data_IF_152444632036
#
_entry.id   IF_152444632036
#
_cell.length_a   1.000
_cell.length_b   1.000
_cell.length_c   1.000
_cell.angle_alpha   90.00
_cell.angle_beta   90.00
_cell.angle_gamma   90.00
#
_symmetry.space_group_name_H-M   'P 1'
#
loop_
_entity.id
_entity.type
_entity.pdbx_description
1 polymer ?
#
# COMPACT_ATOMS: atom_id res chain seq x y z
N UNK A 1 -27.16 40.69 4.10
CA UNK A 1 -26.44 39.80 5.13
C UNK A 1 -25.19 40.41 4.90
N UNK A 2 -24.68 40.75 4.84
CA UNK A 2 -23.33 41.07 4.79
C UNK A 2 -22.04 39.78 4.83
N UNK A 3 -21.88 38.99 3.95
CA UNK A 3 -20.88 37.86 4.18
C UNK A 3 -19.44 38.27 4.85
N UNK A 4 -19.33 37.93 6.16
CA UNK A 4 -17.81 38.26 6.50
C UNK A 4 -16.58 37.61 6.47
N UNK A 5 -15.94 38.12 5.52
CA UNK A 5 -14.92 37.64 4.62
C UNK A 5 -13.72 37.11 5.93
N UNK A 6 -13.51 35.64 5.15
CA UNK A 6 -12.93 34.57 6.49
C UNK A 6 -11.58 35.98 6.40
N UNK A 7 -11.33 35.90 7.99
CA UNK A 7 -10.26 36.41 8.66
C UNK A 7 -8.88 35.68 8.27
N UNK A 8 -7.74 36.17 7.73
CA UNK A 8 -7.26 35.58 7.13
C UNK A 8 -6.17 35.50 8.89
N UNK A 9 -5.88 33.59 9.17
CA UNK A 9 -4.61 33.83 10.31
C UNK A 9 -3.83 34.60 10.74
N UNK A 10 -3.82 34.93 11.59
CA UNK A 10 -2.45 35.68 11.72
C UNK A 10 -1.36 34.59 11.99
N UNK A 11 -1.82 33.42 12.58
CA UNK A 11 -0.74 32.53 12.48
C UNK A 11 0.61 31.92 11.50
N UNK A 12 1.52 32.34 11.89
CA UNK A 12 2.65 31.80 10.89
C UNK A 12 2.78 30.65 10.35
N UNK A 13 3.65 30.25 9.07
CA UNK A 13 3.37 29.05 8.08
C UNK A 13 4.18 28.45 9.12
N UNK A 14 4.39 27.18 8.87
CA UNK A 14 5.21 26.24 9.18
C UNK A 14 7.16 26.05 8.47
N UNK A 15 8.00 26.20 9.59
CA UNK A 15 9.28 26.20 9.01
C UNK A 15 9.34 25.48 8.27
N UNK A 16 10.39 25.92 6.95
CA UNK A 16 11.13 25.21 6.30
C UNK A 16 11.66 25.98 4.70
N UNK A 17 11.88 25.22 3.71
CA UNK A 17 12.57 25.92 2.78
C UNK A 17 11.29 25.78 1.78
N UNK A 18 11.18 25.98 0.61
CA UNK A 18 10.30 25.89 -0.91
C UNK A 18 11.09 25.44 -2.31
N UNK A 19 12.76 25.46 -1.92
CA UNK A 19 13.48 25.28 -2.33
C UNK A 19 13.51 25.83 -3.86
N UNK A 20 14.11 25.61 -5.18
CA UNK A 20 14.19 26.16 -6.25
C UNK A 20 12.73 27.00 -6.65
N UNK A 21 13.05 28.16 -7.75
CA UNK A 21 11.63 28.58 -8.19
C UNK A 21 10.97 27.72 -9.32
N UNK A 22 9.40 27.48 -9.62
CA UNK A 22 8.44 26.21 -9.71
C UNK A 22 8.71 24.95 -9.52
N UNK A 23 10.00 24.07 -9.65
CA UNK A 23 10.30 23.23 -9.19
C UNK A 23 10.89 22.52 -8.14
N UNK A 24 10.75 23.19 -7.26
CA UNK A 24 10.69 23.18 -5.69
C UNK A 24 11.91 22.11 -5.44
N UNK A 25 11.38 21.53 -4.67
CA UNK A 25 11.81 20.11 -4.27
C UNK A 25 11.98 18.69 -4.38
N UNK A 26 11.36 19.02 -5.36
CA UNK A 26 10.33 17.86 -6.28
C UNK A 26 11.75 16.74 -6.49
N UNK A 27 12.42 17.02 -7.14
CA UNK A 27 13.58 16.13 -7.10
C UNK A 27 14.48 15.79 -6.35
N UNK A 28 14.49 16.54 -4.92
CA UNK A 28 14.83 16.20 -3.70
C UNK A 28 14.46 15.01 -3.06
N UNK A 29 13.16 15.03 -3.14
CA UNK A 29 11.97 14.32 -2.23
C UNK A 29 11.70 12.99 -3.50
N UNK A 30 12.45 12.85 -4.55
CA UNK A 30 11.80 11.64 -5.65
C UNK A 30 13.44 10.72 -5.28
N UNK A 31 14.77 11.22 -5.39
CA UNK A 31 16.09 11.00 -5.22
C UNK A 31 16.36 10.89 -3.66
N UNK A 32 16.56 11.91 -3.01
CA UNK A 32 16.99 11.81 -1.85
C UNK A 32 16.89 10.93 -0.68
N UNK A 33 18.13 10.17 -0.47
CA UNK A 33 17.47 8.78 0.50
C UNK A 33 17.19 10.11 2.36
N UNK A 34 16.03 9.39 2.60
CA UNK A 34 15.50 9.76 4.05
C UNK A 34 15.13 11.39 3.94
N UNK A 35 14.81 11.82 2.44
CA UNK A 35 14.05 13.51 2.58
C UNK A 35 13.44 14.05 3.51
N UNK A 36 12.39 13.07 4.06
CA UNK A 36 11.50 13.63 5.31
C UNK A 36 11.91 13.82 6.43
N UNK A 37 12.54 12.35 6.85
CA UNK A 37 13.62 12.57 7.64
C UNK A 37 14.48 13.59 8.28
N UNK A 38 15.71 13.93 7.36
CA UNK A 38 16.38 15.07 7.40
C UNK A 38 15.79 16.80 7.24
N UNK A 39 14.52 16.29 7.13
CA UNK A 39 13.75 18.10 6.95
C UNK A 39 13.29 17.78 8.62
N UNK A 40 12.98 17.15 8.99
CA UNK A 40 12.29 16.52 10.01
C UNK A 40 13.06 16.99 11.46
N UNK A 41 14.05 16.55 11.21
CA UNK A 41 15.77 16.53 12.53
C UNK A 41 15.71 18.05 11.92
N UNK A 42 15.91 18.73 10.87
CA UNK A 42 16.00 20.37 11.20
C UNK A 42 14.94 21.13 11.28
N UNK A 43 13.55 20.63 10.91
CA UNK A 43 12.71 21.73 11.28
C UNK A 43 11.37 21.39 12.23
N UNK A 44 11.77 20.19 12.53
CA UNK A 44 10.74 19.31 13.57
C UNK A 44 9.80 18.91 12.83
N UNK A 45 8.86 17.99 13.76
CA UNK A 45 7.75 17.29 12.93
C UNK A 45 6.93 17.70 12.08
N UNK A 46 6.67 19.17 11.78
CA UNK A 46 5.60 19.65 10.99
C UNK A 46 6.68 20.82 10.30
N UNK A 47 6.89 20.69 8.85
CA UNK A 47 7.48 21.50 7.94
C UNK A 47 6.73 21.78 6.84
N UNK A 48 7.05 22.64 6.07
CA UNK A 48 6.69 23.10 4.98
C UNK A 48 7.42 22.84 3.74
N UNK A 49 7.45 22.62 2.40
CA UNK A 49 8.20 22.33 1.15
C UNK A 49 6.96 22.66 -0.03
N UNK A 50 8.01 22.18 -1.29
CA UNK A 50 7.31 22.85 -2.24
C UNK A 50 7.38 21.36 -3.54
N UNK A 51 6.49 20.50 -3.32
CA UNK A 51 6.63 19.12 -3.92
C UNK A 51 5.50 18.96 -5.07
N UNK A 52 5.46 18.48 -6.57
CA UNK A 52 5.02 18.19 -7.42
C UNK A 52 4.39 19.43 -7.77
N UNK A 53 4.77 20.71 -7.79
CA UNK A 53 4.33 22.03 -8.44
C UNK A 53 3.09 22.23 -7.19
N UNK A 54 3.14 22.23 -6.20
CA UNK A 54 2.30 22.63 -5.12
C UNK A 54 3.09 22.78 -3.77
N UNK A 55 2.88 23.91 -2.96
CA UNK A 55 3.38 23.77 -1.53
C UNK A 55 2.24 22.68 -1.04
N UNK A 56 3.35 22.07 -0.31
CA UNK A 56 3.09 20.96 0.66
C UNK A 56 3.73 21.09 2.14
N UNK A 57 2.92 20.70 3.00
CA UNK A 57 3.24 20.81 4.78
C UNK A 57 3.81 19.10 4.67
N UNK A 58 4.26 18.72 5.51
CA UNK A 58 4.90 17.38 6.10
C UNK A 58 4.11 17.83 7.14
N UNK A 59 3.28 16.51 7.70
CA UNK A 59 3.02 16.32 9.26
C UNK A 59 3.68 14.61 9.49
N UNK A 60 4.03 14.96 10.84
CA UNK A 60 4.61 13.26 11.57
C UNK A 60 3.82 13.07 12.94
N UNK A 61 3.66 12.07 13.31
CA UNK A 61 3.23 11.58 15.03
C UNK A 61 1.66 11.48 15.11
N UNK A 62 1.22 11.24 15.73
CA UNK A 62 -0.18 10.53 16.54
C UNK A 62 -0.84 11.30 16.32
N UNK A 63 -0.82 12.47 17.01
CA UNK A 63 -1.60 14.33 17.17
C UNK A 63 -2.25 14.62 16.05
N UNK A 64 -0.59 14.75 15.26
CA UNK A 64 -0.88 15.55 13.76
C UNK A 64 -1.71 14.12 13.28
N UNK A 65 -1.77 12.96 12.80
CA UNK A 65 -2.59 12.03 12.20
C UNK A 65 -4.08 12.69 12.55
N UNK A 66 -4.32 12.53 14.04
CA UNK A 66 -5.51 12.10 14.86
C UNK A 66 -6.47 13.42 14.46
N UNK A 67 -5.61 14.85 13.78
CA UNK A 67 -6.21 16.04 13.47
C UNK A 67 -6.53 15.95 12.05
N UNK A 68 -5.76 14.82 11.05
CA UNK A 68 -5.73 14.87 9.67
C UNK A 68 -6.70 14.03 9.53
N UNK A 69 -7.28 13.11 10.28
CA UNK A 69 -7.94 12.02 9.72
C UNK A 69 -9.53 12.62 10.55
N UNK A 70 -9.46 13.43 11.61
CA UNK A 70 -10.91 13.76 11.90
C UNK A 70 -11.42 14.86 11.32
N UNK A 71 -10.55 15.41 10.43
CA UNK A 71 -11.20 16.45 9.12
C UNK A 71 -10.98 15.98 8.07
N UNK A 72 -10.64 15.01 7.93
CA UNK A 72 -11.38 14.87 6.31
C UNK A 72 -13.14 14.91 6.03
N UNK A 73 -12.74 15.59 4.45
CA UNK A 73 -14.04 16.42 4.54
C UNK A 73 -14.60 17.48 4.74
N UNK A 74 -13.89 17.96 5.89
CA UNK A 74 -14.21 19.67 6.56
C UNK A 74 -12.61 20.68 6.34
N UNK A 75 -11.53 20.29 6.34
CA UNK A 75 -10.34 20.80 6.10
C UNK A 75 -9.34 20.42 5.18
N UNK A 76 -9.91 19.15 5.14
CA UNK A 76 -8.68 18.36 4.06
C UNK A 76 -9.51 17.16 3.26
N UNK A 77 -8.99 17.17 2.05
CA UNK A 77 -9.79 15.97 1.03
C UNK A 77 -7.89 15.08 0.45
N UNK A 78 -8.83 13.61 0.33
CA UNK A 78 -7.47 12.92 -0.09
C UNK A 78 -6.97 13.38 -1.43
N UNK A 79 -6.17 13.53 -1.86
CA UNK A 79 -5.43 13.50 -3.41
C UNK A 79 -4.35 12.94 -3.69
N UNK A 80 -3.81 13.05 -4.61
CA UNK A 80 -2.60 12.60 -5.63
C UNK A 80 -1.68 13.69 -6.67
N UNK A 81 -1.18 13.26 -6.50
CA UNK A 81 0.22 13.78 -8.03
C UNK A 81 -1.00 13.89 -8.76
N UNK A 82 -0.72 15.01 -9.72
CA UNK A 82 -1.12 15.24 -11.25
C UNK A 82 -1.12 13.75 -12.11
N UNK A 83 0.27 13.17 -12.03
CA UNK A 83 0.27 12.11 -13.11
C UNK A 83 -0.81 10.49 -12.27
N UNK A 84 -0.58 10.56 -11.05
CA UNK A 84 -0.74 9.49 -10.64
C UNK A 84 -2.72 9.76 -10.88
N UNK A 85 -3.51 10.91 -10.05
CA UNK A 85 -4.52 10.82 -10.69
C UNK A 85 -5.49 10.73 -12.16
N UNK A 86 -4.30 11.24 -13.20
CA UNK A 86 -4.50 10.95 -14.59
C UNK A 86 -4.60 9.88 -15.06
N UNK A 87 -3.93 8.78 -14.62
CA UNK A 87 -3.04 7.65 -14.65
C UNK A 87 -4.44 6.36 -13.92
N UNK A 88 -4.59 7.09 -12.84
CA UNK A 88 -5.83 6.26 -11.89
C UNK A 88 -7.22 5.89 -12.50
N UNK A 89 -7.30 7.50 -13.28
CA UNK A 89 -8.66 7.54 -13.68
C UNK A 89 -9.61 8.01 -12.74
N UNK A 90 -10.64 9.09 -13.43
CA UNK A 90 -11.82 9.75 -12.58
C UNK A 90 -12.48 9.11 -12.16
N UNK A 91 -12.89 7.70 -12.39
CA UNK A 91 -13.46 6.80 -11.62
C UNK A 91 -13.50 6.00 -10.55
N UNK A 92 -11.99 6.56 -10.32
CA UNK A 92 -11.31 5.07 -9.34
C UNK A 92 -11.41 6.13 -7.96
N UNK A 93 -11.93 5.17 -6.76
CA UNK A 93 -12.07 5.31 -5.51
C UNK A 93 -11.06 6.37 -4.83
N UNK A 94 -10.11 5.72 -5.40
CA UNK A 94 -8.73 7.13 -4.94
C UNK A 94 -8.61 8.19 -5.09
N UNK A 95 -9.24 8.61 -6.09
CA UNK A 95 -9.36 9.72 -7.11
C UNK A 95 -10.23 10.52 -6.11
N UNK A 96 -11.44 9.92 -6.07
CA UNK A 96 -12.81 10.47 -5.57
C UNK A 96 -13.25 10.95 -4.60
N UNK A 97 -14.15 12.03 -3.50
CA UNK A 97 -14.41 12.78 -2.85
C UNK A 97 -15.58 12.80 -2.26
N UNK A 98 -16.04 13.39 -1.10
CA UNK A 98 -17.27 13.78 -0.54
C UNK A 98 -18.18 12.04 -0.05
N UNK A 99 -19.82 12.44 -0.72
CA UNK A 99 -20.59 11.13 -0.63
C UNK A 99 -19.83 10.27 -1.91
N UNK A 100 -19.84 10.37 -2.85
CA UNK A 100 -19.33 9.63 -4.03
C UNK A 100 -18.31 8.50 -3.48
N UNK A 101 -17.55 8.69 -3.27
CA UNK A 101 -16.43 8.07 -2.54
C UNK A 101 -16.59 7.34 -1.41
N UNK A 102 -18.09 7.46 -0.64
CA UNK A 102 -18.07 7.10 0.55
C UNK A 102 -19.09 5.94 0.09
N UNK A 103 -20.04 5.98 -1.18
CA UNK A 103 -20.80 5.23 -1.48
C UNK A 103 -20.04 4.28 -2.60
N UNK A 104 -19.28 4.58 -3.26
CA UNK A 104 -18.83 3.46 -4.17
C UNK A 104 -17.71 2.72 -2.91
N UNK A 105 -17.24 3.20 -1.76
CA UNK A 105 -16.94 2.83 -0.85
C UNK A 105 -17.19 1.73 -0.24
N UNK A 106 -18.46 1.56 -0.31
CA UNK A 106 -19.92 0.52 0.65
C UNK A 106 -19.60 -0.91 -0.34
N UNK A 107 -19.95 -0.68 -2.08
CA UNK A 107 -19.94 -1.17 -3.08
C UNK A 107 -18.36 -2.14 -3.00
N UNK A 108 -17.21 -1.45 -3.25
CA UNK A 108 -15.97 -2.07 -3.21
C UNK A 108 -15.83 -2.91 -2.12
N UNK A 109 -15.97 -2.53 -1.08
CA UNK A 109 -15.83 -3.07 0.58
C UNK A 109 -17.00 -4.94 0.40
N UNK A 110 -17.54 -5.10 -0.44
CA UNK A 110 -18.07 -6.06 -0.40
C UNK A 110 -17.38 -7.69 -0.81
N UNK A 111 -16.15 -6.73 -1.93
CA UNK A 111 -14.90 -8.17 -1.89
C UNK A 111 -13.90 -8.77 -1.10
N UNK A 112 -13.97 -7.66 0.63
CA UNK A 112 -13.57 -7.82 1.31
C UNK A 112 -13.53 -7.85 2.43
N UNK A 113 -15.03 -8.50 2.56
CA UNK A 113 -15.47 -8.89 3.58
C UNK A 113 -14.76 -10.47 3.86
N UNK A 114 -15.27 -11.12 5.54
CA UNK A 114 -14.94 -12.52 5.81
C UNK A 114 -15.10 -13.59 4.94
N UNK A 115 -16.25 -13.11 4.29
CA UNK A 115 -16.72 -14.25 3.24
C UNK A 115 -15.97 -14.51 2.11
N UNK A 116 -15.50 -13.23 1.55
CA UNK A 116 -14.56 -12.93 0.09
C UNK A 116 -13.76 -13.37 0.80
N UNK A 117 -12.95 -12.98 1.85
CA UNK A 117 -11.58 -13.16 2.09
C UNK A 117 -11.57 -14.70 2.15
N UNK A 118 -12.10 -15.31 2.48
CA UNK A 118 -12.22 -17.30 3.13
C UNK A 118 -12.39 -17.77 1.75
N UNK A 119 -13.01 -17.33 0.36
CA UNK A 119 -13.17 -17.73 -0.63
C UNK A 119 -11.89 -17.95 -1.36
N UNK A 120 -11.14 -16.35 -0.85
CA UNK A 120 -9.80 -16.32 -1.67
C UNK A 120 -8.75 -17.45 -1.49
N UNK A 121 -8.78 -17.93 -0.24
CA UNK A 121 -7.73 -18.56 0.53
C UNK A 121 -7.34 -19.49 -0.35
N UNK A 122 -8.15 -20.89 -1.07
CA UNK A 122 -7.49 -21.60 -2.01
C UNK A 122 -6.65 -20.93 -2.82
N UNK A 123 -7.12 -19.91 -3.63
CA UNK A 123 -6.22 -19.62 -4.79
C UNK A 123 -5.15 -18.84 -4.52
N UNK A 124 -4.82 -18.02 -3.23
CA UNK A 124 -3.90 -17.62 -3.03
C UNK A 124 -3.15 -19.15 -2.07
N UNK A 125 -3.45 -20.34 -1.75
CA UNK A 125 -2.66 -21.40 -1.46
C UNK A 125 -2.11 -21.84 -2.99
N UNK A 126 -2.56 -22.47 -3.46
CA UNK A 126 -2.81 -22.90 -4.88
C UNK A 126 -0.98 -21.95 -5.41
N UNK A 127 -1.32 -20.78 -5.72
CA UNK A 127 -0.39 -19.35 -5.97
C UNK A 127 0.81 -19.86 -5.66
N UNK A 128 0.73 -19.48 -3.78
CA UNK A 128 1.67 -19.65 -2.91
C UNK A 128 3.07 -20.95 -3.74
N UNK A 129 2.02 -22.08 -3.61
CA UNK A 129 2.39 -23.35 -3.64
C UNK A 129 3.65 -23.10 -4.81
N UNK A 130 2.76 -23.39 -5.93
CA UNK A 130 3.48 -22.83 -7.20
C UNK A 130 4.98 -21.90 -7.38
N UNK A 131 4.73 -21.00 -6.83
CA UNK A 131 5.72 -20.26 -6.54
C UNK A 131 7.24 -20.81 -5.82
N UNK A 132 6.62 -21.31 -4.31
CA UNK A 132 7.64 -22.26 -3.45
C UNK A 132 7.99 -23.46 -4.59
N UNK A 133 7.57 -24.38 -4.94
CA UNK A 133 7.84 -25.01 -5.62
C UNK A 133 8.70 -24.85 -7.24
N UNK A 134 8.31 -23.61 -7.61
CA UNK A 134 9.32 -22.93 -8.89
C UNK A 134 10.92 -22.72 -7.92
N UNK A 135 10.89 -21.86 -6.79
CA UNK A 135 11.99 -21.38 -6.32
C UNK A 135 12.75 -22.60 -5.80
N UNK A 136 11.91 -23.41 -5.49
CA UNK A 136 12.66 -25.08 -4.70
C UNK A 136 13.92 -25.68 -5.83
N UNK A 137 13.21 -25.92 -6.85
CA UNK A 137 13.46 -26.04 -8.25
C UNK A 137 14.87 -25.54 -8.51
N UNK A 138 14.62 -23.63 -8.89
CA UNK A 138 15.54 -22.89 -9.02
C UNK A 138 17.12 -22.87 -8.54
N UNK A 139 16.71 -22.96 -6.81
CA UNK A 139 17.46 -22.73 -6.18
C UNK A 139 18.69 -21.86 -5.43
N UNK A 140 18.52 -21.03 -6.45
CA UNK A 140 18.99 -19.75 -6.64
C UNK A 140 17.99 -18.26 -7.10
N UNK A 141 18.09 -17.98 -6.23
CA UNK A 141 16.54 -16.87 -6.85
C UNK A 141 16.82 -15.17 -6.06
N UNK A 142 16.12 -14.33 -7.00
CA UNK A 142 16.28 -12.78 -6.55
C UNK A 142 14.70 -12.24 -5.98
N UNK A 143 14.49 -12.22 -4.26
CA UNK A 143 13.24 -12.07 -4.10
C UNK A 143 12.49 -11.02 -4.87
N UNK A 144 12.58 -9.64 -4.89
CA UNK A 144 12.15 -8.53 -5.33
C UNK A 144 11.22 -9.46 -6.75
N UNK A 145 12.00 -9.61 -7.55
CA UNK A 145 11.41 -9.24 -8.99
C UNK A 145 10.41 -10.98 -8.82
N UNK A 146 10.78 -11.57 -7.90
CA UNK A 146 10.04 -13.09 -7.57
C UNK A 146 8.62 -13.08 -6.76
N UNK A 147 8.58 -12.28 -5.80
CA UNK A 147 7.88 -11.63 -5.53
C UNK A 147 6.53 -10.70 -5.46
N UNK A 148 7.77 -9.74 -6.75
CA UNK A 148 6.53 -8.92 -8.04
C UNK A 148 5.88 -9.87 -8.65
N UNK A 149 6.30 -11.02 -9.61
CA UNK A 149 5.71 -11.96 -10.16
C UNK A 149 4.57 -12.70 -9.44
N UNK A 150 4.23 -13.08 -8.04
CA UNK A 150 3.90 -13.53 -7.36
C UNK A 150 2.48 -12.68 -7.32
N UNK A 151 2.98 -11.79 -6.33
CA UNK A 151 1.88 -10.58 -5.86
C UNK A 151 0.70 -10.17 -6.74
N UNK A 152 1.38 -9.89 -8.32
CA UNK A 152 0.86 -9.79 -9.63
C UNK A 152 0.14 -11.31 -9.73
N UNK A 153 0.16 -12.38 -9.34
CA UNK A 153 -0.24 -13.35 -10.04
C UNK A 153 -1.75 -13.44 -9.22
N UNK A 154 -1.73 -12.89 -7.63
CA UNK A 154 -2.90 -13.28 -6.71
C UNK A 154 -3.45 -12.02 -7.39
N UNK A 155 -3.27 -10.86 -7.37
CA UNK A 155 -3.84 -9.65 -7.58
C UNK A 155 -4.57 -10.03 -8.99
N UNK A 156 -4.07 -10.36 -10.15
CA UNK A 156 -4.76 -10.40 -11.46
C UNK A 156 -5.86 -11.54 -11.16
N UNK A 157 -5.48 -12.79 -10.68
CA UNK A 157 -6.52 -13.90 -10.37
C UNK A 157 -7.47 -13.37 -9.60
N UNK A 158 -7.58 -12.63 -8.62
CA UNK A 158 -8.56 -12.62 -7.27
C UNK A 158 -9.27 -10.50 -7.65
N UNK A 159 -8.50 -9.80 -8.62
CA UNK A 159 -9.26 -8.82 -8.73
C UNK A 159 -9.52 -8.72 -9.94
N UNK A 160 -8.76 -8.80 -11.25
CA UNK A 160 -9.32 -8.96 -12.43
C UNK A 160 -10.31 -10.00 -12.86
N UNK A 161 -9.94 -10.97 -12.41
CA UNK A 161 -10.38 -12.32 -12.72
C UNK A 161 -10.16 -13.51 -13.65
N UNK A 162 -8.53 -13.00 -13.96
CA UNK A 162 -7.52 -13.52 -15.46
C UNK A 162 -6.08 -13.97 -15.09
N UNK A 163 -6.04 -15.14 -15.23
CA UNK A 163 -4.15 -15.53 -15.02
C UNK A 163 -3.24 -15.08 -16.47
N UNK A 164 -2.16 -14.76 -16.44
CA UNK A 164 -1.04 -14.60 -17.37
C UNK A 164 -1.67 -15.79 -18.36
N UNK A 165 -1.79 -16.99 -18.21
CA UNK A 165 -1.67 -18.00 -19.48
C UNK A 165 -2.75 -17.17 -20.43
N UNK A 166 -3.87 -16.66 -19.79
CA UNK A 166 -4.96 -16.36 -20.94
C UNK A 166 -4.84 -14.91 -21.37
N UNK A 167 -3.96 -14.10 -20.38
CA UNK A 167 -3.80 -12.39 -20.88
C UNK A 167 -2.57 -11.93 -20.35
N UNK A 168 -1.44 -12.46 -21.11
CA UNK A 168 0.06 -12.34 -21.27
C UNK A 168 0.38 -11.33 -21.26
N UNK A 169 -0.33 -10.15 -22.14
CA UNK A 169 -0.07 -8.76 -22.40
C UNK A 169 -0.24 -7.98 -20.80
N UNK A 170 -0.83 -8.63 -20.20
CA UNK A 170 -1.83 -7.73 -18.49
C UNK A 170 -0.41 -6.76 -18.10
N UNK A 171 0.41 -8.11 -17.74
CA UNK A 171 1.57 -7.86 -16.90
C UNK A 171 2.29 -6.52 -17.58
N UNK A 172 2.98 -6.65 -18.71
CA UNK A 172 3.67 -5.77 -19.31
C UNK A 172 3.01 -4.28 -19.56
N UNK A 173 1.85 -4.31 -19.48
CA UNK A 173 1.02 -3.28 -19.69
C UNK A 173 0.97 -2.81 -18.33
N UNK A 174 0.79 -3.51 -17.24
CA UNK A 174 0.76 -3.06 -16.14
C UNK A 174 1.79 -2.20 -15.52
N UNK A 175 3.57 -3.05 -16.15
CA UNK A 175 4.57 -3.01 -15.50
C UNK A 175 4.84 -1.06 -16.25
N UNK A 176 4.46 -1.06 -17.73
CA UNK A 176 4.81 0.25 -18.13
C UNK A 176 3.76 1.06 -17.90
N UNK A 177 2.95 0.87 -16.86
CA UNK A 177 1.88 1.74 -16.64
C UNK A 177 2.05 2.66 -15.07
N UNK A 178 2.71 1.32 -14.58
CA UNK A 178 3.26 1.51 -13.15
C UNK A 178 4.50 2.73 -13.56
N UNK A 179 5.24 2.67 -14.36
CA UNK A 179 6.42 4.06 -14.19
C UNK A 179 5.97 5.13 -14.50
N UNK A 180 4.37 5.43 -14.98
CA UNK A 180 4.23 6.62 -14.78
C UNK A 180 3.38 7.56 -14.05
N UNK A 181 2.82 6.76 -13.17
CA UNK A 181 1.97 6.98 -11.85
C UNK A 181 2.89 8.57 -11.19
N UNK A 182 4.02 8.32 -10.51
CA UNK A 182 4.67 9.41 -10.22
C UNK A 182 6.15 10.24 -10.67
N UNK A 183 5.36 10.37 -12.45
CA UNK A 183 6.36 10.40 -13.15
C UNK A 183 5.63 12.53 -13.61
N UNK A 184 6.93 13.12 -13.90
CA UNK A 184 5.98 14.63 -14.42
C UNK A 184 5.30 14.17 -15.53
N UNK A 185 3.84 14.95 -15.56
CA UNK A 185 3.10 14.24 -16.40
C UNK A 185 2.71 15.35 -18.08
N UNK A 186 3.92 14.84 -18.36
CA UNK A 186 4.64 15.49 -19.61
C UNK A 186 4.08 14.25 -20.84
N UNK A 187 3.15 14.34 -22.05
CA UNK A 187 2.54 13.10 -22.77
C UNK A 187 3.03 13.51 -23.72
N UNK A 188 4.41 12.94 -24.46
CA UNK A 188 5.28 12.76 -25.37
C UNK A 188 5.06 11.44 -25.35
N UNK A 189 5.21 10.70 -26.80
CA UNK A 189 5.57 8.76 -26.98
C UNK A 189 6.70 8.45 -26.12
N UNK A 190 7.73 9.58 -26.32
CA UNK A 190 9.06 8.93 -25.06
C UNK A 190 9.33 9.16 -23.61
N UNK A 191 7.85 9.89 -23.37
CA UNK A 191 7.86 10.03 -21.83
C UNK A 191 7.34 8.93 -21.01
N UNK A 192 7.47 8.92 -19.55
CA UNK A 192 7.15 7.74 -19.09
C UNK A 192 5.92 8.11 -18.51
N UNK A 193 5.16 8.93 -18.76
CA UNK A 193 3.23 9.39 -18.42
C UNK A 193 2.82 9.09 -20.04
N UNK A 194 3.65 9.28 -21.27
CA UNK A 194 3.07 9.11 -22.15
C UNK A 194 2.89 7.65 -22.75
N UNK A 195 4.13 7.25 -22.41
CA UNK A 195 4.09 5.57 -22.16
C UNK A 195 2.84 4.97 -21.18
N UNK A 196 2.96 5.49 -20.25
CA UNK A 196 1.63 5.10 -18.87
C UNK A 196 0.37 5.05 -19.57
N UNK A 197 -0.33 6.25 -20.14
CA UNK A 197 -0.98 6.64 -20.88
C UNK A 197 -1.81 5.85 -21.98
N UNK A 198 -0.39 5.40 -22.95
CA UNK A 198 -0.80 4.19 -23.67
C UNK A 198 -1.52 3.09 -23.16
N UNK A 199 -0.27 2.88 -22.29
CA UNK A 199 -0.43 1.52 -20.83
C UNK A 199 -1.76 0.93 -21.08
N UNK A 200 -2.45 2.23 -19.96
CA UNK A 200 -3.35 2.04 -19.56
C UNK A 200 -4.33 2.04 -20.46
N UNK A 201 -4.80 2.60 -21.56
CA UNK A 201 -5.92 1.90 -22.39
C UNK A 201 -6.00 0.99 -23.18
N UNK A 202 -4.64 0.47 -23.23
CA UNK A 202 -3.88 -1.05 -23.29
C UNK A 202 -5.34 -2.00 -22.17
N UNK A 203 -4.38 -1.61 -21.17
CA UNK A 203 -5.16 -2.20 -19.88
C UNK A 203 -6.76 -2.34 -19.69
N UNK A 204 -7.45 -0.83 -19.92
CA UNK A 204 -8.71 -0.86 -19.95
C UNK A 204 -9.26 -1.51 -20.63
N UNK A 205 -9.18 -2.13 -22.11
CA UNK A 205 -9.14 -2.63 -23.29
C UNK A 205 -9.63 -4.64 -22.70
N UNK A 206 -8.39 -4.59 -22.42
CA UNK A 206 -8.64 -6.19 -21.41
C UNK A 206 -9.01 -6.50 -20.89
N UNK A 207 -8.92 -5.66 -19.31
CA UNK A 207 -10.14 -5.63 -18.37
C UNK A 207 -11.30 -5.32 -18.89
N UNK A 208 -11.69 -4.56 -20.18
CA UNK A 208 -13.45 -4.53 -20.27
C UNK A 208 -13.58 -5.99 -20.93
N UNK A 209 -12.89 -6.62 -21.78
CA UNK A 209 -12.99 -7.54 -22.44
C UNK A 209 -13.43 -8.84 -21.43
N UNK A 210 -12.52 -9.04 -20.28
CA UNK A 210 -12.70 -10.16 -19.67
C UNK A 210 -14.04 -9.57 -18.61
N UNK A 211 -14.59 -8.69 -18.08
CA UNK A 211 -15.35 -8.13 -17.30
C UNK A 211 -16.87 -8.59 -18.42
N UNK A 212 -16.35 -8.32 -20.01
CA UNK A 212 -17.94 -8.53 -20.84
C UNK A 212 -18.35 -10.15 -20.88
N UNK A 213 -17.07 -10.94 -20.64
CA UNK A 213 -17.06 -12.42 -20.86
C UNK A 213 -17.21 -12.79 -19.87
N UNK A 214 -17.30 -12.54 -18.76
CA UNK A 214 -17.87 -12.81 -17.29
C UNK A 214 -19.04 -12.62 -16.93
N UNK A 215 -19.83 -11.19 -17.28
CA UNK A 215 -20.83 -11.18 -17.39
C UNK A 215 -21.88 -12.06 -18.37
N UNK A 216 -21.75 -12.55 -19.49
CA UNK A 216 -21.82 -13.82 -20.22
C UNK A 216 -22.16 -15.03 -19.66
N UNK A 217 -21.47 -15.23 -19.00
CA UNK A 217 -21.55 -17.07 -17.78
C UNK A 217 -22.79 -16.44 -16.70
N UNK A 218 -23.00 -18.40 -16.97
CA UNK A 218 -24.33 -17.87 -15.97
C UNK A 218 -23.59 -17.74 -14.16
N UNK A 219 -22.61 -17.85 -14.06
CA UNK A 219 -22.07 -17.51 -12.71
C UNK A 219 -20.98 -17.25 -12.79
N UNK A 220 -20.96 -15.37 -12.08
CA UNK A 220 -19.92 -14.70 -12.10
C UNK A 220 -18.96 -14.77 -10.98
N UNK A 221 -18.78 -16.10 -10.09
CA UNK A 221 -17.41 -16.24 -9.59
C UNK A 221 -17.41 -15.70 -8.13
N UNK A 222 -16.57 -16.32 -7.42
CA UNK A 222 -16.63 -15.98 -5.57
C UNK A 222 -15.29 -14.56 -5.53
N UNK A 223 -14.19 -14.73 -6.76
CA UNK A 223 -13.18 -13.82 -7.24
C UNK A 223 -13.95 -12.44 -6.90
N UNK A 224 -12.86 -11.06 -6.69
CA UNK A 224 -13.20 -9.69 -6.75
C UNK A 224 -14.15 -9.40 -7.58
N UNK A 225 -13.58 -9.82 -9.05
CA UNK A 225 -14.71 -9.28 -9.96
C UNK A 225 -15.85 -9.76 -9.96
N UNK A 226 -16.09 -11.06 -9.89
CA UNK A 226 -17.58 -11.72 -9.77
C UNK A 226 -18.36 -10.99 -8.43
N UNK A 227 -18.04 -10.39 -7.90
CA UNK A 227 -18.39 -9.49 -5.85
C UNK A 227 -18.59 -8.01 -6.55
N UNK A 228 -18.12 -7.95 -7.01
CA UNK A 228 -18.39 -6.68 -7.63
C UNK A 228 -18.92 -5.74 -8.87
N UNK A 229 -19.41 -7.39 -9.45
CA UNK A 229 -20.29 -7.32 -10.44
C UNK A 229 -21.86 -7.59 -10.06
N UNK A 230 -21.74 -8.62 -9.14
CA UNK A 230 -22.86 -8.60 -8.06
C UNK A 230 -23.50 -7.38 -7.55
N UNK A 231 -22.08 -6.66 -7.07
CA UNK A 231 -22.31 -5.63 -5.82
C UNK A 231 -23.92 -4.48 -6.33
N UNK A 232 -24.71 -4.56 -5.45
CA UNK A 232 -25.85 -3.10 -5.39
C UNK A 232 -25.75 -2.43 -4.20
N UNK A 233 -26.07 -1.31 -4.43
CA UNK A 233 -26.00 -0.41 -3.76
C UNK A 233 -27.56 0.31 -3.34
N UNK A 234 -27.68 0.59 -2.18
CA UNK A 234 -29.43 0.58 -1.67
C UNK A 234 -30.63 1.13 -2.45
N UNK A 235 -29.93 1.80 -3.91
CA UNK A 235 -30.92 1.78 -5.21
C UNK A 235 -30.86 0.77 -5.82
N UNK A 236 -30.30 -0.17 -5.52
CA UNK A 236 -30.10 -1.58 -6.22
C UNK A 236 -29.45 -1.29 -7.53
N UNK A 237 -28.82 -0.09 -7.68
CA UNK A 237 -27.39 -0.06 -8.45
C UNK A 237 -26.24 -0.61 -8.45
N UNK A 238 -25.37 -1.00 -9.31
CA UNK A 238 -24.53 -1.09 -9.03
C UNK A 238 -22.84 -0.80 -9.64
N UNK A 239 -22.51 -1.00 -10.47
CA UNK A 239 -20.79 -0.06 -10.84
C UNK A 239 -21.45 -0.04 -12.18
N UNK A 240 -21.50 1.02 -12.62
CA UNK A 240 -21.07 1.34 -14.71
C UNK A 240 -19.95 0.57 -15.02
N UNK A 241 -19.67 -0.09 -16.29
CA UNK A 241 -18.95 -0.44 -16.53
C UNK A 241 -17.68 0.45 -16.53
N UNK A 242 -17.68 1.72 -16.83
CA UNK A 242 -16.76 2.91 -16.47
C UNK A 242 -15.76 2.64 -15.36
N UNK A 243 -16.98 2.74 -14.32
CA UNK A 243 -16.58 2.83 -12.86
C UNK A 243 -15.52 1.56 -12.57
N UNK A 244 -16.30 0.27 -13.66
CA UNK A 244 -16.10 -0.86 -13.18
C UNK A 244 -14.32 -1.19 -13.23
N UNK A 245 -14.07 -0.86 -14.72
CA UNK A 245 -12.25 -0.86 -15.01
C UNK A 245 -11.35 -0.18 -14.38
N UNK A 246 -12.48 1.35 -13.76
CA UNK A 246 -10.86 1.96 -13.38
C UNK A 246 -10.97 1.59 -11.96
N UNK A 247 -11.99 0.95 -10.92
CA UNK A 247 -11.63 -0.06 -10.00
C UNK A 247 -10.78 -0.90 -9.91
N UNK A 248 -11.14 -2.10 -11.00
CA UNK A 248 -10.41 -3.41 -11.05
C UNK A 248 -8.98 -2.98 -11.39
N UNK A 249 -8.54 -1.86 -11.90
CA UNK A 249 -7.44 -1.30 -12.46
C UNK A 249 -6.57 -0.55 -10.99
N UNK A 250 -7.39 -0.20 -10.11
CA UNK A 250 -7.02 0.08 -9.08
C UNK A 250 -6.38 -0.96 -7.81
N UNK A 251 -7.79 -1.90 -8.25
CA UNK A 251 -7.18 -3.09 -6.89
C UNK A 251 -6.03 -3.57 -7.11
N UNK A 252 -6.23 -4.06 -8.57
CA UNK A 252 -4.84 -4.17 -8.85
C UNK A 252 -3.58 -3.82 -8.42
N UNK A 253 -3.18 -2.37 -8.96
CA UNK A 253 -2.17 -1.68 -8.42
C UNK A 253 -2.07 -1.40 -6.97
N UNK A 254 -3.00 -1.64 -6.42
CA UNK A 254 -2.91 -1.16 -4.69
C UNK A 254 -2.56 -2.88 -4.17
N UNK A 255 -3.19 -3.84 -4.76
CA UNK A 255 -2.74 -5.20 -4.41
C UNK A 255 -1.33 -5.62 -4.09
N UNK A 256 -0.94 -5.18 -5.44
CA UNK A 256 0.19 -5.81 -5.90
C UNK A 256 1.36 -4.87 -5.42
N UNK A 257 1.68 -3.96 -5.62
CA UNK A 257 2.92 -3.22 -5.40
C UNK A 257 3.25 -3.16 -3.78
N UNK A 258 2.25 -2.44 -3.31
CA UNK A 258 2.51 -2.57 -1.51
C UNK A 258 2.73 -4.08 -1.19
N UNK A 259 2.10 -5.00 -1.64
CA UNK A 259 2.40 -6.35 -0.97
C UNK A 259 3.59 -6.93 -1.41
N UNK A 260 4.04 -6.54 -2.61
CA UNK A 260 5.48 -6.90 -2.96
C UNK A 260 6.29 -6.45 -2.26
N UNK A 261 6.34 -4.51 -1.64
CA UNK A 261 7.47 -4.38 -0.94
C UNK A 261 7.26 -4.85 0.21
N UNK A 262 6.24 -5.32 1.21
CA UNK A 262 6.07 -5.78 2.05
C UNK A 262 6.48 -7.41 2.62
N UNK A 263 5.83 -8.06 1.32
CA UNK A 263 6.79 -9.69 1.45
C UNK A 263 8.02 -9.40 1.22
N UNK A 264 8.92 -8.86 0.17
CA UNK A 264 10.02 -8.33 -0.16
C UNK A 264 11.08 -7.92 1.43
N UNK A 265 10.11 -6.95 2.08
CA UNK A 265 11.03 -6.74 3.00
C UNK A 265 10.72 -7.72 4.89
N UNK A 266 9.43 -8.44 4.72
CA UNK A 266 9.32 -9.54 5.49
C UNK A 266 10.61 -10.72 5.38
N UNK A 267 10.83 -11.08 3.58
CA UNK A 267 11.93 -11.71 3.08
C UNK A 267 13.22 -11.29 3.71
N UNK A 268 13.67 -10.11 3.33
CA UNK A 268 14.84 -9.22 4.40
C UNK A 268 14.88 -9.60 5.51
N UNK A 269 13.54 -9.24 5.99
CA UNK A 269 14.32 -9.15 7.67
C UNK A 269 14.04 -10.38 8.59
N UNK A 270 13.60 -11.63 7.71
CA UNK A 270 13.65 -12.80 8.15
C UNK A 270 15.07 -13.34 7.73
N UNK A 271 15.79 -13.28 7.16
CA UNK A 271 16.80 -13.20 6.90
C UNK A 271 17.69 -13.31 7.67
N UNK A 272 17.65 -11.79 8.42
CA UNK A 272 18.58 -11.00 9.43
C UNK A 272 18.33 -11.36 11.01
N UNK A 273 16.84 -12.56 11.04
CA UNK A 273 16.37 -12.41 12.32
C UNK A 273 15.98 -13.80 12.71
N UNK A 274 16.93 -14.64 12.42
CA UNK A 274 16.73 -16.21 12.44
C UNK A 274 16.09 -16.89 14.12
N UNK A 275 16.32 -16.12 14.61
CA UNK A 275 15.35 -16.97 15.86
C UNK A 275 14.17 -16.01 15.83
N UNK A 276 13.67 -15.11 15.24
CA UNK A 276 11.98 -14.90 14.76
C UNK A 276 11.72 -15.85 13.95
N UNK A 277 12.53 -16.26 12.94
CA UNK A 277 11.93 -17.69 12.14
C UNK A 277 11.33 -18.74 12.95
N UNK A 278 12.70 -18.97 14.13
CA UNK A 278 12.40 -20.42 15.26
C UNK A 278 10.95 -19.99 15.90
N UNK A 279 10.55 -18.75 16.50
CA UNK A 279 9.37 -18.85 17.47
C UNK A 279 8.14 -18.72 16.29
N UNK A 280 8.31 -18.13 14.96
CA UNK A 280 7.18 -18.54 13.90
C UNK A 280 6.91 -19.94 14.04
N UNK A 281 7.74 -20.57 13.87
CA UNK A 281 7.83 -22.17 13.18
C UNK A 281 7.24 -22.87 14.95
N UNK A 282 7.77 -22.62 15.74
CA UNK A 282 7.10 -22.81 17.52
C UNK A 282 5.56 -22.77 17.89
N UNK A 283 5.38 -21.30 16.87
CA UNK A 283 3.83 -21.00 17.08
C UNK A 283 3.05 -22.41 16.07
N UNK A 284 3.56 -22.63 14.16
CA UNK A 284 2.73 -22.90 14.28
C UNK A 284 2.68 -24.52 14.46
N UNK A 285 3.79 -25.08 14.91
CA UNK A 285 3.59 -26.63 15.95
C UNK A 285 2.64 -26.56 17.04
N UNK A 286 3.25 -25.43 17.78
CA UNK A 286 1.62 -25.32 19.06
C UNK A 286 0.69 -25.30 18.86
N UNK A 287 0.20 -24.68 17.69
CA UNK A 287 -1.20 -24.48 17.00
C UNK A 287 -1.71 -25.58 16.04
N UNK A 288 -0.67 -26.70 15.84
CA UNK A 288 -0.78 -27.93 15.50
C UNK A 288 -1.21 -27.70 13.76
N UNK A 289 -0.57 -25.97 13.23
CA UNK A 289 -0.94 -25.70 11.36
C UNK A 289 -0.61 -26.69 10.79
N UNK A 290 -2.55 -26.89 10.25
CA UNK A 290 -2.65 -27.85 8.82
C UNK A 290 -2.84 -27.07 7.30
N UNK A 291 -2.47 -27.63 6.70
CA UNK A 291 -2.89 -27.50 5.29
C UNK A 291 -4.33 -28.01 5.22
N UNK A 292 -4.85 -27.85 3.72
CA UNK A 292 -5.41 -25.89 3.56
C UNK A 292 -5.64 -25.34 4.49
N UNK A 293 -5.51 -24.09 4.82
CA UNK A 293 -5.36 -22.90 5.55
C UNK A 293 -6.56 -22.71 5.62
N UNK A 294 -7.26 -22.16 6.61
CA UNK A 294 -8.32 -21.48 6.91
C UNK A 294 -8.63 -20.11 7.78
N UNK A 295 -9.30 -19.08 7.57
CA UNK A 295 -9.43 -18.44 8.51
C UNK A 295 -8.99 -18.31 10.27
N UNK A 296 -9.74 -19.27 10.78
CA UNK A 296 -9.64 -19.49 11.81
C UNK A 296 -7.97 -20.33 12.17
N UNK A 297 -7.45 -21.14 11.43
CA UNK A 297 -6.29 -21.51 11.53
C UNK A 297 -5.02 -19.81 11.47
N UNK A 298 -5.53 -18.99 10.61
CA UNK A 298 -4.32 -18.09 10.46
C UNK A 298 -4.73 -16.95 11.60
N UNK A 299 -6.26 -16.93 12.12
CA UNK A 299 -6.15 -16.25 13.50
C UNK A 299 -5.45 -16.83 14.70
N UNK A 300 -5.09 -17.89 15.06
CA UNK A 300 -4.54 -18.79 15.69
C UNK A 300 -3.27 -18.44 15.84
N UNK A 301 -2.63 -17.80 14.30
CA UNK A 301 -1.15 -17.69 14.42
C UNK A 301 -1.21 -15.71 14.72
N UNK A 302 -0.60 -15.59 16.27
CA UNK A 302 -0.87 -14.67 16.69
C UNK A 302 0.52 -14.18 17.23
N UNK A 303 1.67 -14.51 17.16
CA UNK A 303 2.99 -13.92 16.99
C UNK A 303 3.26 -13.48 15.43
N UNK A 304 2.78 -14.54 14.60
CA UNK A 304 3.12 -13.91 13.16
C UNK A 304 2.72 -12.90 12.73
N UNK A 305 1.45 -12.98 13.14
CA UNK A 305 0.71 -11.33 13.41
C UNK A 305 1.07 -10.50 13.87
N UNK A 306 2.00 -10.26 14.91
CA UNK A 306 2.74 -9.39 15.61
C UNK A 306 4.26 -8.99 14.59
N UNK A 307 4.75 -10.42 14.66
CA UNK A 307 6.12 -10.23 13.04
C UNK A 307 5.51 -9.43 11.81
N UNK A 308 4.61 -9.51 11.37
CA UNK A 308 3.80 -9.02 9.92
C UNK A 308 3.58 -7.18 10.36
N UNK A 309 2.76 -7.14 11.35
CA UNK A 309 2.76 -5.87 12.06
C UNK A 309 4.00 -5.15 12.05
N UNK A 310 4.68 -5.67 12.67
CA UNK A 310 6.17 -5.36 13.11
C UNK A 310 7.46 -4.96 11.55
N UNK A 311 7.17 -5.89 10.79
CA UNK A 311 7.85 -5.73 9.31
C UNK A 311 6.84 -4.01 8.68
N UNK A 312 5.89 -3.62 8.50
CA UNK A 312 5.00 -2.82 8.07
C UNK A 312 5.21 -1.73 9.43
N UNK A 313 5.70 -1.75 10.17
CA UNK A 313 6.07 -0.43 11.16
C UNK A 313 7.50 -0.01 10.51
N UNK A 314 8.17 -0.62 10.68
CA UNK A 314 9.66 -0.70 10.67
C UNK A 314 9.85 -0.61 8.74
N UNK A 315 9.56 -0.85 7.71
CA UNK A 315 9.73 -1.06 6.87
C UNK A 315 8.19 -0.67 5.63
N UNK A 316 7.79 0.66 6.30
CA UNK A 316 6.33 0.24 6.02
C UNK A 316 6.26 0.79 4.03
N UNK A 317 5.40 0.14 3.37
CA UNK A 317 5.34 -0.16 1.76
C UNK A 317 5.11 1.19 1.46
N UNK A 318 4.37 1.77 2.06
CA UNK A 318 4.42 3.48 1.41
C UNK A 318 5.23 4.37 2.64
N UNK A 319 5.64 5.84 1.77
CA UNK A 319 6.25 7.00 3.08
C UNK A 319 4.54 7.67 3.53
N UNK A 320 3.68 8.24 3.17
CA UNK A 320 2.68 8.56 3.48
C UNK A 320 1.66 8.76 2.67
N UNK A 321 0.59 9.41 2.78
CA UNK A 321 0.02 10.04 1.55
C UNK A 321 -0.83 11.81 1.85
N UNK A 322 -1.09 11.97 0.64
CA UNK A 322 -1.46 13.25 0.56
C UNK A 322 -2.84 13.84 0.71
N UNK A 323 -3.40 14.82 1.38
CA UNK A 323 -4.41 15.68 1.08
C UNK A 323 -4.53 17.22 0.59
N UNK A 324 -5.16 17.46 0.12
CA UNK A 324 -5.75 18.81 -0.19
C UNK A 324 -6.07 19.52 1.04
N UNK A 325 -5.72 21.05 1.14
CA UNK A 325 -6.31 21.86 2.44
C UNK A 325 -7.67 22.59 1.44
N UNK A 326 -8.67 22.39 1.86
CA UNK A 326 -9.93 22.80 1.51
C UNK A 326 -10.74 23.84 1.62
N UNK A 327 -10.18 24.38 3.07
CA UNK A 327 -10.34 25.36 4.29
C UNK A 327 -9.54 25.37 4.87
N UNK A 328 -9.06 26.88 5.04
CA UNK A 328 -8.09 27.43 6.31
C UNK A 328 -8.20 26.93 7.70
N UNK A 329 -7.66 26.45 7.78
CA UNK A 329 -7.07 25.81 9.49
C UNK A 329 -5.79 26.10 9.77
N UNK A 330 -5.59 25.72 10.96
CA UNK A 330 -4.74 25.94 12.12
C UNK A 330 -4.26 25.01 12.52
N UNK A 331 -3.29 24.55 13.48
CA UNK A 331 -2.71 23.12 13.95
C UNK A 331 -1.31 23.78 14.42
N UNK A 332 -1.57 23.11 15.80
CA UNK A 332 -0.38 23.27 16.89
C UNK A 332 0.68 24.86 16.30
N UNK A 333 0.08 25.71 16.14
CA UNK A 333 0.33 27.49 15.99
C UNK A 333 0.89 27.89 14.89
N UNK A 334 0.40 27.25 14.12
CA UNK A 334 0.85 27.00 12.40
C UNK A 334 -0.67 26.96 11.69
N UNK A 335 -0.46 27.96 10.83
CA UNK A 335 -1.63 27.79 9.55
C UNK A 335 -1.09 27.11 8.36
N UNK A 336 -2.48 26.43 8.12
CA UNK A 336 -3.14 25.74 6.93
C UNK A 336 -3.52 25.99 5.94
N UNK A 337 -3.27 26.83 4.46
CA UNK A 337 -3.61 27.81 3.34
C UNK A 337 -4.85 26.87 2.59
N UNK A 338 -5.46 27.37 2.33
CA UNK A 338 -6.28 26.63 0.85
C UNK A 338 -5.92 26.72 0.10
N UNK A 339 -5.68 25.07 -0.83
CA UNK A 339 -5.18 24.93 -1.61
C UNK A 339 -3.76 23.99 -1.80
N UNK A 340 -3.27 24.21 -0.59
CA UNK A 340 -2.18 24.08 -0.10
C UNK A 340 -2.10 22.31 0.02
N UNK A 341 -1.06 21.52 -0.11
CA UNK A 341 -0.95 19.77 -0.30
C UNK A 341 -0.42 19.96 1.50
N UNK A 342 -1.32 18.61 2.31
CA UNK A 342 -0.51 17.76 3.32
C UNK A 342 0.28 16.31 3.17
N UNK A 343 1.16 16.50 3.38
CA UNK A 343 1.11 14.84 3.33
C UNK A 343 1.98 14.29 4.72
N UNK A 344 1.16 12.85 5.10
CA UNK A 344 1.86 12.66 6.54
C UNK A 344 2.20 11.43 6.10
N UNK A 345 3.03 11.72 7.47
CA UNK A 345 4.49 10.81 7.36
C UNK A 345 4.29 9.48 8.28
N UNK A 346 4.02 7.84 7.54
CA UNK A 346 3.73 6.78 8.33
C UNK A 346 5.38 6.66 8.52
N UNK A 347 6.40 6.25 8.28
CA UNK A 347 7.31 5.98 9.21
C UNK A 347 7.79 7.07 9.80
N UNK A 348 7.94 8.49 9.58
CA UNK A 348 8.35 9.01 10.68
C UNK A 348 6.95 9.41 12.37
N UNK A 349 6.01 8.63 12.12
CA UNK A 349 5.06 8.05 13.24
C UNK A 349 5.39 6.93 13.68
N UNK A 350 6.07 6.11 12.91
CA UNK A 350 6.50 4.98 13.44
C UNK A 350 7.94 4.75 13.99
N UNK A 351 8.55 5.72 13.73
CA UNK A 351 10.00 5.91 14.79
C UNK A 351 9.57 6.95 15.80
N UNK A 352 8.69 7.09 16.08
CA UNK A 352 8.25 8.34 17.78
C UNK A 352 8.59 7.82 18.43
N UNK A 353 9.90 8.48 19.38
CA UNK A 353 10.30 7.81 20.65
C UNK A 353 9.75 7.97 21.60
N UNK A 354 8.38 9.27 21.57
CA UNK A 354 7.81 9.54 22.51
C UNK A 354 6.55 8.54 22.74
N UNK A 355 6.73 7.33 21.16
CA UNK A 355 5.68 6.27 21.37
C UNK A 355 6.21 4.83 21.02
N UNK A 356 7.18 4.94 20.64
CA UNK A 356 7.96 3.42 20.57
C UNK A 356 9.17 3.02 21.23
N UNK A 357 9.31 2.14 22.00
CA UNK A 357 10.13 1.93 22.79
C UNK A 357 11.61 1.60 21.63
N UNK A 358 12.63 1.94 21.68
CA UNK A 358 13.68 1.66 20.85
C UNK A 358 13.04 1.43 19.34
N UNK A 359 12.50 2.45 18.60
CA UNK A 359 11.81 2.54 17.18
C UNK A 359 12.87 1.78 16.15
N UNK A 360 14.25 1.96 16.34
CA UNK A 360 14.99 1.67 16.08
C UNK A 360 15.66 0.26 15.36
N UNK A 361 14.66 -1.17 16.82
CA UNK A 361 15.32 -1.91 16.69
C UNK A 361 13.99 -3.06 16.01
N UNK A 362 14.25 -3.78 15.18
CA UNK A 362 13.26 -4.87 14.76
C UNK A 362 12.49 -5.64 16.02
N UNK A 363 11.33 -5.38 16.63
CA UNK A 363 10.88 -6.15 17.65
C UNK A 363 9.76 -6.43 17.60
N UNK A 364 9.07 -7.57 16.97
CA UNK A 364 7.57 -8.07 17.24
C UNK A 364 7.15 -8.18 18.65
N UNK A 365 7.65 -7.65 19.70
CA UNK A 365 6.93 -8.26 20.89
C UNK A 365 6.70 -7.03 21.69
N UNK A 366 6.94 -5.84 20.77
CA UNK A 366 6.24 -4.84 21.45
C UNK A 366 4.68 -4.42 21.18
N UNK A 367 4.07 -5.99 19.95
CA UNK A 367 2.49 -5.91 19.38
C UNK A 367 1.91 -7.00 20.60
N UNK A 368 2.94 -7.32 21.42
CA UNK A 368 2.43 -8.70 22.13
C UNK A 368 1.06 -7.56 23.08
N UNK A 369 0.02 -8.37 23.88
CA UNK A 369 -1.13 -7.92 24.62
C UNK A 369 -0.48 -7.01 25.82
N UNK A 370 0.70 -7.53 26.05
CA UNK A 370 1.79 -6.87 27.81
C UNK A 370 1.73 -5.60 27.39
N UNK A 371 2.62 -5.05 25.67
CA UNK A 371 2.98 -3.68 25.49
C UNK A 371 1.97 -3.10 24.92
N UNK A 372 1.59 -3.77 23.64
CA UNK A 372 0.28 -3.23 23.15
C UNK A 372 0.59 -1.16 22.34
N UNK A 373 1.69 -1.35 22.02
CA UNK A 373 2.36 -0.15 21.34
C UNK A 373 1.76 0.57 20.44
N UNK A 374 0.85 -0.72 19.49
CA UNK A 374 0.26 0.38 18.76
C UNK A 374 -0.76 0.79 18.68
N UNK A 375 -1.59 0.64 20.21
CA UNK A 375 -2.83 0.66 21.08
C UNK A 375 -2.48 1.89 21.60
N UNK A 376 -1.53 2.14 22.11
CA UNK A 376 -1.10 3.80 23.56
C UNK A 376 -1.52 4.71 22.78
N UNK A 377 -1.60 5.23 21.66
CA UNK A 377 -2.33 6.44 21.24
C UNK A 377 -3.09 6.00 19.91
N UNK A 378 -4.30 6.82 19.55
CA UNK A 378 -5.12 6.90 18.59
C UNK A 378 -3.92 7.25 16.91
N UNK A 379 -4.11 6.45 16.40
CA UNK A 379 -3.57 6.52 14.70
C UNK A 379 -1.62 6.59 15.11
N UNK A 380 -1.39 6.40 15.80
CA UNK A 380 0.26 6.03 16.31
C UNK A 380 0.80 4.78 15.21
N UNK A 381 0.07 4.15 15.10
CA UNK A 381 0.54 2.83 13.89
C UNK A 381 -0.74 2.88 12.74
N UNK A 382 -0.18 3.76 11.64
CA UNK A 382 -1.03 4.23 10.62
C UNK A 382 -0.34 3.41 9.34
N UNK A 383 -0.25 1.97 9.22
CA UNK A 383 0.55 1.59 8.11
C UNK A 383 -0.55 1.23 7.05
N UNK A 384 -1.75 1.44 7.43
CA UNK A 384 -2.80 1.18 6.97
C UNK A 384 -3.59 2.68 6.51
N UNK A 385 -2.89 3.51 6.84
CA UNK A 385 -3.37 4.95 7.35
C UNK A 385 -4.46 5.12 7.72
N UNK A 386 -5.61 5.63 7.84
CA UNK A 386 -6.50 6.12 8.86
C UNK A 386 -7.78 7.13 8.26
N UNK A 387 -8.66 6.93 9.39
CA UNK A 387 -9.93 7.74 8.91
C UNK A 387 -10.92 6.81 7.92
N UNK A 388 -11.34 8.02 7.29
CA UNK A 388 -12.33 7.62 5.95
C UNK A 388 -11.64 7.18 4.84
N UNK A 389 -10.33 7.08 5.02
CA UNK A 389 -9.55 6.72 4.27
C UNK A 389 -8.71 5.30 4.18
N UNK A 390 -9.10 4.81 5.49
CA UNK A 390 -8.01 3.73 5.80
C UNK A 390 -8.18 2.98 4.67
N UNK A 391 -7.37 2.03 4.46
CA UNK A 391 -6.94 1.20 3.34
C UNK A 391 -7.99 0.27 3.13
N UNK A 392 -8.93 0.03 2.16
CA UNK A 392 -9.65 -0.81 1.99
C UNK A 392 -9.63 -2.21 2.07
N UNK A 393 -7.91 -2.72 1.59
CA UNK A 393 -7.69 -4.08 1.18
C UNK A 393 -6.37 -4.39 2.71
N UNK A 394 -6.78 -3.72 4.06
CA UNK A 394 -6.27 -4.01 4.99
C UNK A 394 -6.27 -5.62 5.41
N UNK A 395 -7.19 -6.18 5.43
CA UNK A 395 -7.40 -7.80 5.63
C UNK A 395 -7.00 -8.41 4.62
N UNK A 396 -7.41 -8.31 3.28
CA UNK A 396 -6.75 -8.67 2.38
C UNK A 396 -5.06 -8.99 2.50
N UNK A 397 -4.62 -7.65 2.07
CA UNK A 397 -2.80 -7.56 2.77
C UNK A 397 -2.45 -8.76 3.94
N UNK A 398 -3.25 -8.65 5.02
CA UNK A 398 -2.87 -9.26 6.15
C UNK A 398 -3.04 -10.82 6.19
N UNK A 399 -4.65 -11.35 5.26
CA UNK A 399 -4.02 -12.51 4.97
C UNK A 399 -3.30 -12.97 3.60
N UNK A 400 -2.90 -12.42 3.06
CA UNK A 400 -1.88 -12.51 1.84
C UNK A 400 -0.83 -12.68 2.40
N UNK A 401 -0.22 -11.92 3.18
CA UNK A 401 0.83 -11.76 3.73
C UNK A 401 1.09 -13.44 4.64
N UNK A 402 0.06 -13.65 5.80
CA UNK A 402 -0.34 -14.43 6.44
C UNK A 402 0.12 -16.23 5.64
N UNK A 403 -0.65 -16.36 4.74
CA UNK A 403 -0.76 -17.12 3.70
C UNK A 403 0.91 -17.45 3.67
N UNK A 404 1.66 -16.45 2.94
CA UNK A 404 2.60 -16.56 1.83
C UNK A 404 3.78 -16.75 3.26
N UNK A 405 3.85 -16.46 4.56
CA UNK A 405 4.39 -16.41 5.71
C UNK A 405 4.51 -17.67 6.16
N UNK A 406 3.03 -18.22 6.19
CA UNK A 406 3.06 -19.67 7.15
C UNK A 406 3.57 -20.52 6.32
N UNK A 407 3.50 -20.92 4.97
CA UNK A 407 4.06 -21.59 4.06
C UNK A 407 5.79 -21.27 3.78
N UNK A 408 6.25 -20.22 3.74
CA UNK A 408 8.03 -19.92 3.46
C UNK A 408 8.51 -20.72 4.84
N UNK A 409 7.97 -20.26 6.03
CA UNK A 409 8.25 -20.54 7.25
C UNK A 409 8.53 -21.80 7.48
N UNK A 410 7.32 -22.75 7.50
CA UNK A 410 7.18 -23.34 7.92
C UNK A 410 8.41 -25.06 6.85
N UNK A 411 8.67 -24.43 5.24
CA UNK A 411 9.06 -25.71 4.83
C UNK A 411 10.11 -25.15 4.10
N UNK A 412 10.56 -23.94 4.23
CA UNK A 412 11.81 -23.11 3.71
C UNK A 412 12.58 -22.77 4.33
N UNK A 413 13.83 -22.58 3.67
CA UNK A 413 14.72 -21.46 4.47
C UNK A 413 15.90 -21.14 3.49
N UNK A 414 16.55 -19.89 3.49
CA UNK A 414 17.74 -19.61 2.55
C UNK A 414 18.30 -18.57 2.99
N UNK A 415 19.28 -18.42 2.13
CA UNK A 415 20.53 -17.82 2.73
C UNK A 415 20.58 -16.24 1.69
N UNK A 416 21.13 -15.21 2.57
CA UNK A 416 22.13 -14.30 1.98
C UNK A 416 23.42 -14.89 0.65
N UNK A 417 23.00 -14.20 -0.63
CA UNK A 417 24.13 -14.30 -1.09
C UNK A 417 25.55 -13.08 -0.85
N UNK A 418 26.23 -13.52 -0.95
CA UNK A 418 27.56 -12.15 -0.23
C UNK A 418 27.34 -11.71 -1.81
N UNK A 419 27.97 -10.16 -1.36
CA UNK A 419 28.87 -9.41 -2.29
C UNK A 419 27.31 -8.02 -3.03
N UNK A 420 26.25 -8.08 -2.23
CA UNK A 420 24.88 -7.41 -3.03
C UNK A 420 24.97 -6.35 -1.68
N UNK A 421 24.38 -5.17 -2.98
CA UNK A 421 23.47 -3.94 -1.82
C UNK A 421 22.37 -4.37 -1.56
N UNK A 422 22.24 -4.68 0.01
CA UNK A 422 21.05 -4.14 0.66
C UNK A 422 20.56 -3.04 0.55
N UNK A 423 21.08 -1.87 0.76
CA UNK A 423 20.44 -0.10 0.56
C UNK A 423 18.92 -0.36 0.01
N UNK A 424 17.95 -0.15 1.26
CA UNK A 424 16.74 0.20 0.92
C UNK A 424 16.62 1.72 -0.20
N UNK A 425 16.15 1.19 -1.35
CA UNK A 425 15.29 2.50 -2.62
C UNK A 425 13.89 2.21 -1.47
N UNK A 426 13.60 3.96 -1.36
CA UNK A 426 12.16 4.36 -0.47
C UNK A 426 11.26 4.20 -1.72
N UNK A 427 11.71 4.53 -2.61
CA UNK A 427 10.60 4.99 -3.52
C UNK A 427 10.36 4.10 -5.57
N UNK A 428 9.52 3.81 -5.87
CA UNK A 428 8.21 3.99 -5.30
C UNK A 428 7.69 3.36 -4.42
N UNK A 429 8.16 2.10 -3.73
CA UNK A 429 7.73 1.39 -2.63
C UNK A 429 8.99 0.88 -2.32
N UNK A 430 9.37 0.81 -0.84
CA UNK A 430 10.56 0.26 -0.34
C UNK A 430 11.37 -1.14 -0.91
N UNK A 431 11.98 -1.29 -1.11
CA UNK A 431 13.19 -2.66 -2.03
C UNK A 431 14.54 -2.29 -1.61
N UNK A 432 15.35 -3.86 -1.49
CA UNK A 432 16.73 -3.54 -1.63
C UNK A 432 17.02 -3.05 -2.90
N UNK A 433 18.31 -2.89 -3.37
CA UNK A 433 19.03 -1.83 -4.54
C UNK A 433 18.97 -3.51 -5.60
N UNK A 434 19.83 -4.53 -4.88
CA UNK A 434 19.97 -5.98 -5.85
C UNK A 434 18.64 -6.60 -5.78
N UNK A 435 17.90 -6.27 -5.04
CA UNK A 435 16.52 -7.14 -5.06
C UNK A 435 16.78 -8.36 -4.23
N UNK A 436 17.47 -8.37 -3.35
CA UNK A 436 17.63 -9.24 -2.32
C UNK A 436 17.81 -10.40 -2.92
N UNK A 437 19.51 -11.24 -3.36
CA UNK A 437 19.63 -12.58 -3.95
C UNK A 437 19.73 -13.72 -2.50
N UNK A 438 18.89 -14.37 -3.13
CA UNK A 438 19.16 -15.74 -1.78
C UNK A 438 19.62 -17.15 -2.74
N UNK A 439 20.22 -17.81 -2.01
CA UNK A 439 20.08 -19.80 -1.82
C UNK A 439 18.34 -19.86 -1.26
N UNK A 440 17.93 -20.53 -1.99
CA UNK A 440 16.67 -20.70 -1.64
C UNK A 440 16.41 -22.38 -1.53
N UNK A 441 15.83 -23.02 -0.44
CA UNK A 441 16.32 -24.15 0.04
C UNK A 441 15.03 -25.04 0.45
N UNK A 442 14.10 -26.30 0.12
CA UNK A 442 13.32 -27.06 1.64
C UNK A 442 14.32 -27.22 2.83
N UNK A 443 13.96 -27.05 4.18
CA UNK A 443 13.67 -27.43 5.20
C UNK A 443 13.95 -29.32 5.10
N UNK A 444 14.67 -29.72 5.60
CA UNK A 444 15.24 -31.01 6.29
C UNK A 444 13.84 -31.80 6.89
#
# INVERSE_FOLDING_TARGET
>A
MSAIAPQKSSLPLPPGDFGLPVIGETLNFLREKNYAQKRQTKYGPIFKSHIFGSPTIFLAGATANTFLFANENKYFEATWPPSTRTLLGPASLAVQGGTFHRDRRKLLFQAFQPRALASYIPQMEEITQKYLDKWEKEKKITWYPEVRSYTFDIASTLFVGSDRQTHPDIFHYFENWTTGLFSIPLNFPWTKFGKALRSREKLLKEIEEIILKRQQTEQLGEDALGLLLQAKDENGQGLELAELKDQILLLLFAGHETLTSAIASFCLLMSQYPDICQKIRAEQEQVNLEFPLTLDSLKSLTYLDQVLKEVLRFLPPIGGGFRKVIADCEFQGYQFPKNWLVQYQIEATHRDRDFYTEPDQFDPERFNPERSEDKQQSFGYVAFGGGLRECLGKEFARLEMKIFASYLIKNYQWDLLPDQNLEILSIPTPRTRDGLKVNFFRRP
#
